data_IF_235660989525
#
_entry.id   IF_235660989525
#
_cell.length_a   1.000
_cell.length_b   1.000
_cell.length_c   1.000
_cell.angle_alpha   90.00
_cell.angle_beta   90.00
_cell.angle_gamma   90.00
#
_symmetry.space_group_name_H-M   'P 1'
#
loop_
_entity.id
_entity.type
_entity.pdbx_description
1 polymer ?
#
# COMPACT_ATOMS: atom_id res chain seq x y z
N UNK A 1 -20.14 -1.01 -22.97
CA UNK A 1 -18.89 -0.31 -23.66
C UNK A 1 -18.49 -1.14 -24.61
N UNK A 2 -18.20 -0.29 -26.23
CA UNK A 2 -17.61 -1.21 -27.37
C UNK A 2 -15.79 -0.90 -27.15
N UNK A 3 -15.14 -2.29 -27.88
CA UNK A 3 -14.04 -2.22 -27.62
C UNK A 3 -13.58 -0.84 -28.55
N UNK A 4 -13.26 -0.58 -29.36
CA UNK A 4 -13.28 0.74 -29.68
C UNK A 4 -13.52 1.75 -29.08
N UNK A 5 -14.86 2.18 -28.79
CA UNK A 5 -15.17 3.29 -27.45
C UNK A 5 -14.33 2.94 -26.31
N UNK A 6 -13.85 2.48 -25.82
CA UNK A 6 -12.68 2.12 -24.01
C UNK A 6 -11.58 2.67 -25.03
N UNK A 7 -11.01 2.16 -26.13
CA UNK A 7 -9.94 2.92 -26.88
C UNK A 7 -9.41 4.37 -27.11
N UNK A 8 -10.87 4.82 -27.91
CA UNK A 8 -10.91 6.31 -27.72
C UNK A 8 -11.08 6.93 -26.38
N UNK A 9 -11.87 6.60 -25.46
CA UNK A 9 -11.88 7.43 -24.52
C UNK A 9 -11.51 6.75 -23.02
N UNK A 10 -10.57 5.87 -23.36
CA UNK A 10 -9.83 5.43 -22.04
C UNK A 10 -8.43 5.34 -22.34
N UNK A 11 -8.04 4.37 -23.49
CA UNK A 11 -6.75 4.21 -24.08
C UNK A 11 -5.85 4.68 -24.64
N UNK A 12 -6.18 5.92 -25.15
CA UNK A 12 -5.76 6.60 -25.93
C UNK A 12 -5.27 8.20 -25.56
N UNK A 13 -5.86 8.48 -24.33
CA UNK A 13 -5.81 9.53 -23.27
C UNK A 13 -4.51 9.22 -22.27
N UNK A 14 -4.87 7.88 -21.77
CA UNK A 14 -4.09 7.43 -21.05
C UNK A 14 -2.24 7.12 -21.75
N UNK A 15 -2.09 6.37 -23.10
CA UNK A 15 -0.94 6.39 -24.07
C UNK A 15 -0.35 7.84 -24.09
N UNK A 16 -1.07 9.03 -24.25
CA UNK A 16 -0.82 9.97 -24.63
C UNK A 16 0.03 10.58 -22.88
N UNK A 17 -0.69 10.24 -21.84
CA UNK A 17 -0.19 10.32 -20.12
C UNK A 17 1.12 10.10 -19.76
N UNK A 18 1.34 8.41 -20.39
CA UNK A 18 1.56 7.35 -19.68
C UNK A 18 1.92 6.42 -21.09
N UNK A 19 2.86 6.80 -21.80
CA UNK A 19 3.57 5.54 -22.61
C UNK A 19 3.74 4.13 -22.68
N UNK A 20 3.51 3.31 -22.85
CA UNK A 20 3.98 2.25 -23.07
C UNK A 20 5.35 1.42 -22.79
N UNK A 21 6.08 0.62 -22.43
CA UNK A 21 7.39 0.39 -22.20
C UNK A 21 7.96 0.03 -23.88
N UNK A 22 9.14 -0.15 -23.94
CA UNK A 22 9.64 -0.38 -25.67
C UNK A 22 9.30 -1.76 -25.38
N UNK A 23 9.42 -2.19 -24.11
CA UNK A 23 9.28 -3.87 -24.51
C UNK A 23 8.16 -4.39 -24.76
N UNK A 24 7.18 -3.93 -24.45
CA UNK A 24 6.25 -3.76 -24.57
C UNK A 24 5.44 -3.65 -25.92
N UNK A 25 6.07 -2.87 -26.56
CA UNK A 25 5.80 -2.36 -27.79
C UNK A 25 6.49 -3.32 -28.92
N UNK A 26 7.10 -4.41 -28.53
CA UNK A 26 8.10 -5.20 -29.03
C UNK A 26 6.81 -6.70 -29.34
N UNK A 27 6.03 -6.22 -28.08
CA UNK A 27 4.92 -7.37 -28.12
C UNK A 27 3.75 -7.63 -29.22
N UNK A 28 3.53 -8.70 -29.99
CA UNK A 28 2.82 -8.60 -31.28
C UNK A 28 1.66 -8.62 -30.71
N UNK A 29 1.28 -9.71 -29.73
CA UNK A 29 0.04 -10.03 -29.35
C UNK A 29 -1.24 -9.13 -28.57
N UNK A 30 -2.28 -8.93 -29.66
CA UNK A 30 -2.93 -7.95 -29.29
C UNK A 30 -3.01 -7.41 -27.80
N UNK A 31 -3.37 -6.17 -27.51
CA UNK A 31 -3.29 -5.53 -26.09
C UNK A 31 -4.49 -5.98 -25.54
N UNK A 32 -5.14 -6.15 -26.44
CA UNK A 32 -6.78 -6.45 -25.06
C UNK A 32 -7.33 -7.59 -26.03
N UNK A 33 -8.02 -9.06 -25.64
CA UNK A 33 -8.32 -9.68 -26.58
C UNK A 33 -9.99 -9.74 -25.59
N UNK A 34 -10.97 -9.56 -26.80
CA UNK A 34 -12.19 -9.67 -26.36
C UNK A 34 -13.19 -11.12 -27.09
N UNK A 35 -13.44 -11.74 -26.29
CA UNK A 35 -14.01 -13.14 -26.86
C UNK A 35 -15.63 -12.34 -27.91
N UNK A 36 -15.08 -12.73 -29.11
CA UNK A 36 -16.71 -12.54 -30.32
C UNK A 36 -18.21 -12.76 -29.38
N UNK A 37 -17.68 -14.36 -28.80
CA UNK A 37 -19.16 -14.98 -28.56
C UNK A 37 -19.62 -14.52 -27.56
N UNK A 38 -18.76 -13.73 -26.10
CA UNK A 38 -19.65 -13.50 -24.76
C UNK A 38 -19.99 -12.35 -24.79
N UNK A 39 -21.79 -12.55 -24.70
CA UNK A 39 -22.88 -11.81 -24.49
C UNK A 39 -22.60 -10.77 -23.30
N UNK A 40 -21.97 -11.06 -22.21
CA UNK A 40 -21.88 -10.22 -20.96
C UNK A 40 -20.59 -9.44 -21.02
N UNK A 41 -19.75 -9.62 -21.62
CA UNK A 41 -18.28 -8.57 -21.49
C UNK A 41 -18.49 -7.02 -22.25
N UNK A 42 -19.39 -6.65 -22.35
CA UNK A 42 -20.12 -5.27 -22.87
C UNK A 42 -18.92 -4.08 -22.29
N UNK A 43 -19.17 -4.42 -20.67
CA UNK A 43 -18.72 -3.81 -19.92
C UNK A 43 -17.23 -3.86 -18.88
N UNK A 44 -16.52 -4.78 -19.40
CA UNK A 44 -15.33 -5.42 -18.88
C UNK A 44 -13.99 -4.94 -19.54
N UNK A 45 -13.86 -3.80 -19.50
CA UNK A 45 -12.38 -3.20 -20.16
C UNK A 45 -11.39 -2.74 -18.66
N UNK A 46 -10.00 -3.07 -18.98
CA UNK A 46 -9.09 -2.63 -18.18
C UNK A 46 -9.42 -1.11 -17.93
N UNK A 47 -9.10 -0.53 -16.78
CA UNK A 47 -9.30 0.97 -16.42
C UNK A 47 -10.56 1.63 -16.76
N UNK A 48 -11.83 0.62 -16.66
CA UNK A 48 -13.03 1.10 -17.03
C UNK A 48 -13.73 0.35 -15.73
N UNK A 49 -14.72 1.08 -15.20
CA UNK A 49 -15.79 0.50 -13.91
C UNK A 49 -16.42 -0.26 -15.30
N UNK A 50 -16.52 -1.62 -13.76
CA UNK A 50 -16.82 -1.88 -12.46
C UNK A 50 -15.05 -2.38 -12.39
N UNK A 51 -13.86 -2.35 -13.26
CA UNK A 51 -12.44 -2.44 -12.66
C UNK A 51 -11.95 -4.45 -12.80
N UNK A 52 -13.08 -4.78 -13.62
CA UNK A 52 -13.16 -6.55 -13.02
C UNK A 52 -11.43 -6.74 -13.73
N UNK A 53 -11.18 -6.54 -14.89
CA UNK A 53 -9.92 -6.69 -15.60
C UNK A 53 -8.75 -5.66 -15.23
N UNK A 54 -8.87 -5.32 -14.16
CA UNK A 54 -7.83 -3.94 -13.55
C UNK A 54 -7.99 -2.46 -13.78
N UNK A 55 -7.15 -1.89 -12.85
CA UNK A 55 -7.41 -0.60 -12.62
C UNK A 55 -6.66 0.03 -13.77
N UNK A 56 -5.59 -0.06 -14.32
CA UNK A 56 -4.32 0.71 -15.58
C UNK A 56 -5.15 -0.09 -17.16
N UNK A 57 -5.50 0.91 -18.29
CA UNK A 57 -5.78 0.49 -19.04
C UNK A 57 -5.07 -0.20 -20.05
N UNK A 58 -3.34 0.39 -19.82
CA UNK A 58 -2.21 -0.84 -20.47
C UNK A 58 -2.26 -1.99 -19.72
N UNK A 59 -2.85 -1.79 -18.36
CA UNK A 59 -1.67 -3.29 -17.46
C UNK A 59 0.15 -3.04 -17.46
N UNK A 60 0.23 -4.31 -17.34
CA UNK A 60 1.94 -4.48 -17.55
C UNK A 60 2.55 -4.23 -18.66
N UNK A 61 1.78 -3.66 -19.41
CA UNK A 61 2.45 -3.11 -20.82
C UNK A 61 3.09 -1.88 -20.87
N UNK A 62 2.36 -0.98 -20.07
CA UNK A 62 2.80 0.40 -19.62
C UNK A 62 3.70 0.80 -18.43
N UNK A 63 3.34 -0.18 -16.87
CA UNK A 63 4.09 -0.24 -16.25
C UNK A 63 4.54 -1.91 -15.33
N UNK A 64 5.43 -1.76 -15.23
CA UNK A 64 5.48 -3.59 -14.34
C UNK A 64 4.82 -3.16 -12.96
N UNK A 65 5.27 -4.04 -12.10
CA UNK A 65 4.57 -4.01 -10.61
C UNK A 65 5.96 -3.97 -9.56
N UNK A 66 6.04 -3.01 -8.76
CA UNK A 66 7.03 -2.79 -8.01
C UNK A 66 7.63 -4.01 -7.30
N UNK A 67 8.96 -4.29 -7.25
CA UNK A 67 9.39 -5.40 -6.88
C UNK A 67 10.49 -4.74 -4.91
N UNK A 68 9.29 -5.79 -4.50
CA UNK A 68 9.92 -4.86 -2.78
C UNK A 68 10.36 -6.38 -2.24
N UNK A 69 11.39 -6.64 -1.26
CA UNK A 69 11.38 -7.59 0.15
C UNK A 69 10.96 -6.28 0.95
N UNK A 70 10.27 -7.61 2.10
CA UNK A 70 9.78 -7.16 2.87
C UNK A 70 10.97 -7.17 4.08
N UNK A 71 11.85 -6.41 4.83
CA UNK A 71 13.15 -6.47 5.13
C UNK A 71 13.10 -5.64 6.32
N UNK A 72 13.80 -5.85 7.40
CA UNK A 72 14.31 -5.31 8.67
C UNK A 72 14.82 -6.15 9.74
N UNK A 73 15.77 -5.51 10.30
CA UNK A 73 16.36 -6.51 11.29
C UNK A 73 17.32 -5.71 12.12
N UNK A 74 18.01 -5.60 13.51
CA UNK A 74 18.40 -5.01 14.08
C UNK A 74 18.71 -3.73 14.31
N UNK A 75 19.45 -3.03 14.35
CA UNK A 75 19.61 -1.78 13.61
C UNK A 75 19.32 -0.71 12.85
N UNK A 76 19.10 0.54 12.56
CA UNK A 76 18.63 0.96 11.70
C UNK A 76 20.15 1.19 10.40
N UNK A 77 20.85 1.18 11.22
CA UNK A 77 22.57 1.42 10.58
C UNK A 77 22.20 -0.50 9.62
N UNK A 78 22.47 -1.65 10.24
CA UNK A 78 22.01 -2.82 10.03
C UNK A 78 20.69 -3.00 8.20
N UNK A 79 19.86 -2.40 8.96
CA UNK A 79 19.14 -2.40 7.85
C UNK A 79 19.34 -1.10 6.46
N UNK A 80 19.64 -0.78 6.71
CA UNK A 80 20.17 0.48 5.72
C UNK A 80 20.77 -0.37 5.02
N UNK A 81 21.92 -0.86 5.21
CA UNK A 81 22.88 -1.58 4.45
C UNK A 81 22.60 -2.78 3.69
N UNK A 82 21.15 -3.42 4.19
CA UNK A 82 20.31 -4.18 3.39
C UNK A 82 19.69 -3.37 2.32
N UNK A 83 18.86 -2.39 2.62
CA UNK A 83 18.34 -1.75 1.64
C UNK A 83 18.97 -1.41 0.68
N UNK A 84 20.44 -0.55 0.89
CA UNK A 84 21.30 0.03 -0.13
C UNK A 84 21.55 -1.35 -1.28
N UNK A 85 22.31 -2.21 -0.93
CA UNK A 85 22.25 -3.67 -1.54
C UNK A 85 20.98 -4.71 -2.21
N UNK A 86 19.45 -4.00 -1.64
CA UNK A 86 18.55 -4.87 -2.52
C UNK A 86 18.27 -3.59 -3.99
N UNK A 87 18.60 -2.44 -3.62
CA UNK A 87 18.20 -1.31 -4.44
C UNK A 87 19.62 -1.46 -5.77
N UNK A 88 20.94 -1.90 -5.27
CA UNK A 88 21.76 -2.30 -6.47
C UNK A 88 21.52 -3.54 -7.01
N UNK A 89 20.90 -4.10 -6.44
CA UNK A 89 20.73 -5.61 -6.90
C UNK A 89 19.16 -5.55 -7.73
N UNK A 90 18.79 -4.18 -7.99
CA UNK A 90 17.66 -3.91 -9.25
C UNK A 90 16.33 -3.78 -8.50
N UNK A 91 15.96 -4.06 -6.99
CA UNK A 91 14.41 -3.28 -6.74
C UNK A 91 14.08 -1.90 -7.01
N UNK A 92 12.95 -1.72 -6.91
CA UNK A 92 12.47 -1.04 -7.18
C UNK A 92 11.51 0.04 -6.76
N UNK A 93 12.06 -0.80 -4.99
CA UNK A 93 10.96 0.11 -3.79
C UNK A 93 11.33 -0.53 -2.66
N UNK A 94 11.22 0.01 -1.38
CA UNK A 94 11.25 -0.69 -0.13
C UNK A 94 10.52 -1.02 0.83
N UNK A 95 10.01 -1.87 1.49
CA UNK A 95 9.07 -2.38 2.58
C UNK A 95 10.08 -2.84 3.71
N UNK A 96 9.62 -1.93 4.72
CA UNK A 96 10.51 -1.68 5.87
C UNK A 96 9.13 -2.57 7.19
N UNK A 97 9.99 -3.52 7.56
CA UNK A 97 9.74 -4.54 8.76
C UNK A 97 10.57 -3.89 9.72
N UNK A 98 9.58 -2.71 10.82
CA UNK A 98 9.68 -2.64 11.87
C UNK A 98 9.39 -4.19 13.10
N UNK A 99 10.27 -4.02 14.35
CA UNK A 99 9.99 -4.83 15.19
C UNK A 99 8.88 -4.44 16.37
N UNK A 100 8.79 -5.64 17.19
CA UNK A 100 7.46 -5.82 17.95
C UNK A 100 7.70 -4.26 18.74
N UNK A 101 8.63 -3.83 19.53
CA UNK A 101 8.65 -2.58 20.53
C UNK A 101 8.40 -1.54 19.42
N UNK A 102 8.69 -1.01 18.47
CA UNK A 102 8.43 0.00 17.35
C UNK A 102 6.92 0.16 16.93
N UNK A 103 6.33 -1.22 16.85
CA UNK A 103 4.83 -1.41 16.71
C UNK A 103 3.69 -0.92 17.66
N UNK A 104 4.17 -1.45 18.98
CA UNK A 104 3.52 -1.00 19.90
C UNK A 104 3.48 -0.45 20.87
N UNK A 105 4.67 0.57 20.18
CA UNK A 105 4.79 2.36 20.84
C UNK A 105 5.82 2.43 21.87
N UNK A 106 6.86 1.25 21.97
CA UNK A 106 8.01 0.96 23.01
C UNK A 106 9.23 1.55 22.67
N UNK A 107 10.04 1.94 23.25
CA UNK A 107 11.25 2.46 23.04
C UNK A 107 11.98 0.90 23.25
N UNK A 108 13.32 1.03 22.51
CA UNK A 108 14.36 0.19 22.91
C UNK A 108 15.27 -0.34 24.42
N UNK A 109 14.95 0.65 25.22
CA UNK A 109 15.33 0.64 26.21
C UNK A 109 14.54 0.61 27.25
N UNK A 110 13.13 0.18 26.88
CA UNK A 110 12.04 0.24 27.88
C UNK A 110 12.23 -1.73 28.58
N UNK A 111 11.64 -1.73 29.71
CA UNK A 111 11.78 -3.03 30.14
C UNK A 111 10.93 -4.09 30.10
N UNK A 112 9.95 -3.89 28.76
CA UNK A 112 9.18 -4.91 28.11
C UNK A 112 9.47 -4.96 26.77
N UNK A 113 10.23 -4.01 25.91
CA UNK A 113 10.95 -4.39 25.10
C UNK A 113 12.21 -5.44 25.04
N UNK A 114 12.95 -5.59 26.41
CA UNK A 114 13.62 -6.79 26.27
C UNK A 114 13.70 -7.62 25.26
N UNK A 115 14.52 -8.23 24.47
CA UNK A 115 14.53 -9.83 23.89
C UNK A 115 13.62 -9.51 22.63
N UNK A 116 13.17 -8.35 22.25
CA UNK A 116 12.14 -8.41 21.03
C UNK A 116 12.72 -7.29 20.59
N UNK A 117 14.00 -6.47 20.48
CA UNK A 117 14.61 -5.16 19.70
C UNK A 117 15.46 -5.84 18.66
N UNK A 118 14.79 -5.88 17.64
CA UNK A 118 15.74 -5.60 16.36
C UNK A 118 15.39 -7.20 15.78
N UNK A 119 14.56 -7.68 16.62
CA UNK A 119 14.25 -9.59 16.15
C UNK A 119 13.78 -9.71 14.68
N UNK A 120 12.01 -9.11 14.78
CA UNK A 120 11.34 -9.47 13.48
C UNK A 120 11.00 -7.78 12.71
N UNK A 121 11.77 -7.12 13.09
CA UNK A 121 12.43 -6.27 12.04
C UNK A 121 12.99 -5.16 12.67
N UNK A 122 12.94 -3.38 12.09
CA UNK A 122 14.50 -2.65 12.48
C UNK A 122 13.80 -2.28 14.08
N UNK A 123 14.86 -1.74 14.92
CA UNK A 123 14.02 -0.80 15.74
C UNK A 123 14.22 0.66 15.54
N UNK A 124 13.16 1.03 15.72
CA UNK A 124 13.15 2.74 15.50
C UNK A 124 12.58 3.39 16.55
N UNK A 125 13.55 4.23 17.08
CA UNK A 125 12.92 5.17 18.55
C UNK A 125 12.89 6.32 17.70
N UNK A 126 13.88 6.92 17.60
CA UNK A 126 13.66 8.19 17.51
C UNK A 126 13.96 8.80 15.69
N UNK A 127 13.85 10.17 15.77
CA UNK A 127 13.97 10.40 14.06
C UNK A 127 15.37 10.34 13.53
N UNK A 128 16.19 9.91 14.27
CA UNK A 128 17.84 10.14 13.80
C UNK A 128 18.01 8.65 13.61
N UNK A 129 17.35 7.50 13.87
CA UNK A 129 17.38 6.17 13.60
C UNK A 129 16.43 5.64 12.49
N UNK A 130 15.59 6.78 12.24
CA UNK A 130 15.17 6.81 11.10
C UNK A 130 15.93 7.63 9.89
N UNK A 131 16.44 8.65 10.32
CA UNK A 131 17.69 9.04 8.94
C UNK A 131 18.95 8.27 8.89
N UNK A 132 19.49 7.47 9.60
CA UNK A 132 20.21 6.40 9.47
C UNK A 132 19.84 5.51 8.73
N UNK A 133 18.10 4.79 8.68
CA UNK A 133 17.51 3.84 8.43
C UNK A 133 17.48 4.06 6.46
N UNK A 134 17.35 5.26 6.43
CA UNK A 134 17.11 6.06 5.24
C UNK A 134 18.52 6.37 4.41
N UNK A 135 19.67 6.21 5.34
CA UNK A 135 21.25 7.41 4.76
C UNK A 135 21.24 6.93 3.04
N UNK A 136 21.71 7.68 2.40
CA UNK A 136 21.78 7.02 1.21
C UNK A 136 20.88 6.73 0.00
N UNK A 137 19.40 6.28 0.37
CA UNK A 137 18.50 6.18 -0.34
C UNK A 137 17.73 7.46 -0.97
N UNK A 138 17.26 7.23 -1.84
CA UNK A 138 17.16 8.19 -2.72
C UNK A 138 15.63 8.49 -2.83
N UNK A 139 14.94 9.20 -1.35
CA UNK A 139 13.51 9.29 -1.10
C UNK A 139 12.44 9.58 -2.34
N UNK A 140 13.46 11.00 -3.02
CA UNK A 140 12.40 11.70 -3.77
C UNK A 140 12.03 10.12 -5.37
N UNK A 141 12.59 9.64 -5.47
CA UNK A 141 12.60 7.96 -6.55
C UNK A 141 12.44 7.28 -6.48
N UNK A 142 12.57 6.70 -4.92
CA UNK A 142 12.30 4.89 -4.39
C UNK A 142 10.74 4.89 -3.78
N UNK A 143 9.77 4.72 -3.99
CA UNK A 143 8.65 3.74 -3.84
C UNK A 143 8.91 3.69 -2.04
N UNK A 144 8.59 3.70 -1.02
CA UNK A 144 8.86 2.81 0.36
C UNK A 144 7.12 2.70 1.21
N UNK A 145 7.25 1.26 1.49
CA UNK A 145 6.12 0.86 2.08
C UNK A 145 6.31 0.63 3.44
N UNK A 146 5.74 0.83 3.97
CA UNK A 146 5.76 1.07 5.92
C UNK A 146 5.35 -0.19 6.56
N UNK A 147 4.98 -1.11 6.92
CA UNK A 147 4.60 -1.98 7.35
C UNK A 147 3.70 -1.42 9.20
N UNK A 148 3.02 -0.50 9.44
CA UNK A 148 2.66 -0.19 10.44
C UNK A 148 1.65 0.44 10.72
N UNK A 149 1.10 0.17 11.73
CA UNK A 149 -0.57 0.89 12.33
C UNK A 149 -0.49 1.63 13.77
N UNK A 150 -0.24 1.08 14.59
CA UNK A 150 -0.88 2.02 15.86
C UNK A 150 0.06 3.25 15.75
N UNK A 151 1.33 3.04 16.07
CA UNK A 151 2.10 4.37 15.50
C UNK A 151 2.45 5.00 14.23
N UNK A 152 1.47 4.74 13.44
CA UNK A 152 2.06 5.04 11.90
C UNK A 152 2.22 6.44 11.32
N UNK A 153 1.47 7.32 12.18
CA UNK A 153 1.38 8.79 12.02
C UNK A 153 2.96 9.02 12.81
N UNK A 154 3.46 8.86 13.65
CA UNK A 154 4.44 9.01 14.18
C UNK A 154 5.66 8.55 13.39
N UNK A 155 5.45 7.34 12.63
CA UNK A 155 6.82 6.96 11.83
C UNK A 155 6.60 7.64 10.07
N UNK A 156 5.75 8.30 10.15
CA UNK A 156 4.98 8.75 8.76
C UNK A 156 5.47 10.18 9.12
N UNK A 157 5.36 10.57 9.80
CA UNK A 157 6.17 11.87 10.48
C UNK A 157 7.65 12.11 10.26
N UNK A 158 7.78 11.16 10.79
CA UNK A 158 9.93 11.17 10.81
C UNK A 158 10.29 10.39 9.32
N UNK A 159 9.52 9.87 8.67
CA UNK A 159 9.95 9.72 7.32
C UNK A 159 9.81 11.05 6.45
N UNK A 160 8.88 11.83 6.83
CA UNK A 160 8.90 13.12 6.08
C UNK A 160 9.70 13.70 6.17
N UNK A 161 9.73 13.70 7.71
CA UNK A 161 11.11 15.12 8.10
C UNK A 161 12.79 14.57 7.81
N UNK A 162 13.08 12.96 7.56
CA UNK A 162 13.73 12.53 6.91
C UNK A 162 13.83 13.00 5.11
N UNK A 163 13.43 12.66 4.73
CA UNK A 163 12.89 13.59 3.57
C UNK A 163 13.46 14.54 3.10
N UNK A 164 12.95 15.11 4.04
CA UNK A 164 13.02 17.26 3.99
C UNK A 164 14.71 17.59 4.02
N UNK A 165 15.28 16.88 4.89
CA UNK A 165 16.44 16.88 5.52
C UNK A 165 17.40 16.20 4.11
N UNK A 166 17.02 15.12 3.82
CA UNK A 166 17.49 15.37 2.49
C UNK A 166 17.48 15.79 0.86
N UNK A 167 16.67 17.02 1.60
CA UNK A 167 16.34 18.59 0.47
C UNK A 167 14.78 17.37 -0.32
N UNK A 168 14.56 16.65 -0.30
CA UNK A 168 13.43 16.09 -0.95
C UNK A 168 12.32 16.89 -0.36
N UNK A 169 11.32 17.05 -1.33
CA UNK A 169 10.09 18.11 -1.16
C UNK A 169 9.11 17.19 -1.01
N UNK A 170 7.97 16.91 0.16
CA UNK A 170 6.81 16.39 0.71
C UNK A 170 6.04 15.74 -0.70
N UNK A 171 5.57 16.48 -1.79
CA UNK A 171 5.31 16.46 -3.07
C UNK A 171 5.72 15.16 -4.35
N UNK A 172 6.66 15.23 -3.38
CA UNK A 172 7.73 13.99 -3.96
C UNK A 172 7.92 12.61 -3.70
N UNK A 173 7.78 12.82 -2.35
CA UNK A 173 7.62 11.46 -1.50
C UNK A 173 6.51 10.80 -1.85
N UNK A 174 6.95 9.49 -2.53
CA UNK A 174 5.93 8.13 -2.57
C UNK A 174 6.21 6.87 -1.66
N UNK A 175 5.22 6.33 -1.54
CA UNK A 175 5.10 5.27 -0.59
C UNK A 175 3.23 4.65 -0.27
N UNK A 176 3.35 3.90 0.45
CA UNK A 176 2.69 3.30 1.39
C UNK A 176 3.01 3.13 2.38
N UNK A 177 1.71 3.60 3.96
CA UNK A 177 1.97 3.00 4.82
C UNK A 177 0.50 2.58 5.41
N UNK A 178 0.58 1.92 5.76
CA UNK A 178 -0.45 0.75 6.63
C UNK A 178 -1.39 0.77 7.27
N UNK A 179 -1.36 1.36 8.16
CA UNK A 179 -2.22 2.75 8.84
C UNK A 179 -3.76 1.79 9.10
N UNK A 180 -4.20 0.67 9.60
CA UNK A 180 -5.42 -0.26 9.38
C UNK A 180 -5.03 -0.84 10.68
N UNK A 181 -6.44 -0.22 11.93
CA UNK A 181 -5.88 -0.07 12.64
C UNK A 181 -7.00 -1.23 13.26
N UNK A 182 -8.10 -1.35 12.59
CA UNK A 182 -9.63 -1.85 12.68
C UNK A 182 -8.80 -3.59 12.88
N UNK A 183 -8.16 -3.69 11.92
CA UNK A 183 -7.70 -4.93 11.71
C UNK A 183 -6.84 -5.45 13.04
N UNK A 184 -6.24 -4.70 13.69
CA UNK A 184 -5.21 -4.67 15.27
C UNK A 184 -6.16 -5.34 15.85
N UNK A 185 -7.40 -4.79 16.27
CA UNK A 185 -8.61 -5.33 17.17
C UNK A 185 -9.47 -6.36 16.55
N UNK A 186 -9.41 -7.06 15.37
CA UNK A 186 -9.83 -7.99 14.92
C UNK A 186 -9.14 -9.87 14.87
N UNK A 187 -7.64 -9.31 14.73
CA UNK A 187 -6.48 -10.44 13.73
C UNK A 187 -5.38 -10.35 14.64
N UNK A 188 -5.09 -9.22 14.57
CA UNK A 188 -3.32 -9.24 14.98
C UNK A 188 -2.47 -8.59 15.89
N UNK A 189 -3.60 -7.10 17.22
CA UNK A 189 -3.04 -7.53 18.38
C UNK A 189 -2.32 -6.58 18.72
N UNK A 190 -1.91 -5.86 18.24
CA UNK A 190 -0.79 -4.55 17.81
C UNK A 190 -0.90 -3.19 18.16
N UNK A 191 -1.73 -2.95 18.51
CA UNK A 191 -2.44 -1.93 19.48
C UNK A 191 -2.50 -1.18 20.23
N UNK A 192 -1.92 0.46 20.45
CA UNK A 192 -1.80 1.34 21.76
C UNK A 192 -2.92 2.36 22.29
N UNK A 193 -3.60 2.26 21.36
CA UNK A 193 -5.09 3.54 21.79
C UNK A 193 -6.17 2.78 21.64
N UNK A 194 -7.12 3.42 22.52
CA UNK A 194 -8.50 2.59 21.98
C UNK A 194 -8.92 3.00 20.69
N UNK A 195 -10.03 2.65 19.85
CA UNK A 195 -10.75 2.42 18.97
C UNK A 195 -10.66 3.83 18.15
N UNK A 196 -12.10 5.00 19.00
CA UNK A 196 -11.64 6.13 18.38
C UNK A 196 -10.78 7.09 18.66
N UNK A 197 -9.90 6.89 19.50
CA UNK A 197 -8.50 7.55 19.41
C UNK A 197 -7.59 7.22 17.94
N UNK A 198 -7.64 5.90 17.95
CA UNK A 198 -6.56 5.08 16.91
C UNK A 198 -7.40 5.48 15.42
N UNK A 199 -8.79 5.79 15.62
CA UNK A 199 -9.53 6.05 14.40
C UNK A 199 -9.42 7.41 13.72
N UNK A 200 -8.78 8.44 14.79
CA UNK A 200 -8.89 9.59 14.57
C UNK A 200 -7.31 9.94 14.16
N UNK A 201 -6.56 9.18 14.49
CA UNK A 201 -4.93 9.46 14.48
C UNK A 201 -4.86 8.98 12.77
N UNK A 202 -5.81 8.01 12.49
CA UNK A 202 -5.54 7.25 10.75
C UNK A 202 -6.25 8.08 9.97
N UNK A 203 -7.53 9.13 10.24
CA UNK A 203 -7.80 9.95 9.20
C UNK A 203 -7.21 11.12 9.37
N UNK A 204 -6.49 11.28 10.60
CA UNK A 204 -5.18 12.44 10.54
C UNK A 204 -4.62 12.65 9.80
N UNK A 205 -3.77 11.56 9.03
CA UNK A 205 -3.09 10.61 7.91
C UNK A 205 -3.70 10.98 6.93
N UNK A 206 -5.20 10.87 6.94
CA UNK A 206 -5.31 10.74 5.34
C UNK A 206 -5.31 12.65 5.25
N UNK A 207 -5.40 13.24 5.88
CA UNK A 207 -5.93 14.66 5.57
C UNK A 207 -4.55 15.26 5.37
N UNK A 208 -3.34 14.98 6.45
CA UNK A 208 -2.38 15.26 5.89
C UNK A 208 -1.71 14.78 4.76
N UNK A 209 -1.75 13.56 4.09
CA UNK A 209 -1.31 12.90 3.55
C UNK A 209 -1.92 13.92 1.66
N UNK A 210 -3.10 13.98 1.92
CA UNK A 210 -4.29 15.05 0.51
C UNK A 210 -3.60 15.79 0.55
N UNK A 211 -3.35 16.57 1.35
CA UNK A 211 -2.53 17.92 1.18
C UNK A 211 -1.15 18.53 0.79
N UNK A 212 -0.41 17.65 1.10
CA UNK A 212 1.25 17.57 1.46
C UNK A 212 2.10 16.49 1.01
N UNK A 213 1.36 15.36 0.58
CA UNK A 213 2.64 14.04 0.17
C UNK A 213 0.99 13.13 -0.25
N UNK A 214 0.79 13.90 -1.97
CA UNK A 214 -0.42 13.68 -2.36
C UNK A 214 -0.05 12.07 -3.44
N UNK A 215 1.36 12.03 -3.55
CA UNK A 215 1.20 10.61 -3.57
C UNK A 215 1.61 9.04 -3.07
N UNK A 216 1.66 9.44 -1.82
CA UNK A 216 1.40 8.19 -1.22
C UNK A 216 0.15 7.34 -0.23
N UNK A 217 -0.14 5.96 -0.49
CA UNK A 217 -0.95 5.46 -0.09
C UNK A 217 -0.99 5.50 1.50
N UNK A 218 -2.09 6.71 1.77
CA UNK A 218 -2.32 6.75 3.46
C UNK A 218 -3.15 5.53 3.93
N UNK A 219 -3.27 4.67 3.60
CA UNK A 219 -3.80 3.30 4.10
C UNK A 219 -3.81 1.59 3.52
N UNK A 220 -3.59 0.42 3.86
CA UNK A 220 -3.70 -0.83 3.19
C UNK A 220 -4.67 -0.98 4.05
N UNK A 221 -6.02 -1.32 3.64
CA UNK A 221 -6.88 -2.07 4.68
C UNK A 221 -6.68 -3.47 4.32
N UNK A 222 -6.34 -4.13 5.43
CA UNK A 222 -5.63 -5.43 5.22
C UNK A 222 -6.52 -6.67 5.66
N UNK A 223 -6.64 -7.63 4.60
CA UNK A 223 -7.38 -8.25 4.61
C UNK A 223 -6.58 -9.90 4.90
N UNK A 224 -5.44 -10.19 4.78
CA UNK A 224 -4.22 -10.64 4.80
C UNK A 224 -4.54 -11.34 6.38
N UNK A 225 -4.42 -10.54 6.89
CA UNK A 225 -4.01 -10.95 8.86
C UNK A 225 -5.17 -11.92 8.95
N UNK A 226 -6.27 -11.32 8.80
CA UNK A 226 -7.76 -11.85 9.20
C UNK A 226 -7.71 -13.20 8.60
N UNK A 227 -7.02 -13.27 7.05
CA UNK A 227 -7.29 -14.88 6.54
C UNK A 227 -6.56 -16.20 7.63
N UNK A 228 -4.99 -15.14 7.58
CA UNK A 228 -3.94 -15.98 8.68
C UNK A 228 -4.42 -16.17 9.56
N UNK A 229 -5.59 -15.43 10.07
CA UNK A 229 -5.89 -15.89 11.42
C UNK A 229 -7.01 -17.11 10.86
N UNK A 230 -7.29 -17.82 10.38
CA UNK A 230 -8.29 -18.46 10.21
C UNK A 230 -9.62 -18.60 9.61
N UNK A 231 -10.38 -17.25 8.86
CA UNK A 231 -11.68 -16.95 7.91
C UNK A 231 -11.36 -17.67 7.13
N UNK A 232 -12.73 -17.97 6.40
CA UNK A 232 -12.87 -18.24 5.07
C UNK A 232 -12.58 -17.01 4.14
N UNK A 233 -12.36 -17.11 2.60
CA UNK A 233 -12.37 -16.19 1.69
C UNK A 233 -13.61 -15.38 1.67
N UNK A 234 -14.46 -15.45 1.93
CA UNK A 234 -16.01 -14.74 2.20
C UNK A 234 -15.97 -13.47 3.10
N UNK A 235 -15.46 -14.43 4.08
CA UNK A 235 -15.12 -13.81 5.63
C UNK A 235 -14.20 -12.37 5.62
N UNK A 236 -12.96 -13.35 4.85
CA UNK A 236 -11.89 -12.10 4.64
C UNK A 236 -12.42 -11.04 3.69
N UNK A 237 -13.14 -10.85 2.82
CA UNK A 237 -13.55 -9.63 1.97
C UNK A 237 -14.71 -9.18 2.42
N UNK A 238 -15.48 -9.44 3.44
CA UNK A 238 -16.85 -9.13 4.38
C UNK A 238 -16.20 -7.87 5.07
N UNK A 239 -15.08 -8.85 5.96
CA UNK A 239 -14.50 -7.93 7.07
C UNK A 239 -13.56 -6.40 6.58
N UNK A 240 -13.14 -7.10 5.27
CA UNK A 240 -11.67 -6.45 5.09
C UNK A 240 -12.63 -4.75 4.36
N UNK A 241 -13.64 -5.20 3.51
CA UNK A 241 -14.75 -4.19 2.87
C UNK A 241 -15.35 -2.97 3.74
N UNK A 242 -16.15 -3.88 4.77
CA UNK A 242 -16.57 -3.11 6.33
C UNK A 242 -15.26 -2.24 6.83
N UNK A 243 -14.48 -2.72 6.86
CA UNK A 243 -13.50 -1.80 7.37
C UNK A 243 -13.12 -0.80 6.49
N UNK A 244 -12.79 -1.01 5.68
CA UNK A 244 -12.94 -0.33 4.36
C UNK A 244 -13.58 1.08 4.17
N UNK A 245 -14.99 0.47 4.39
CA UNK A 245 -16.40 1.48 4.45
C UNK A 245 -16.27 2.37 5.68
N UNK A 246 -15.34 1.58 6.76
CA UNK A 246 -15.99 2.45 8.14
C UNK A 246 -14.62 3.62 7.79
N UNK A 247 -13.55 3.11 7.62
CA UNK A 247 -12.54 4.63 7.54
C UNK A 247 -13.09 5.65 6.53
N UNK A 248 -13.28 5.21 5.51
CA UNK A 248 -13.95 6.15 4.22
C UNK A 248 -15.03 7.10 4.98
N UNK A 249 -16.29 6.48 5.96
CA UNK A 249 -17.34 6.84 6.56
C UNK A 249 -16.34 8.20 7.10
N UNK A 250 -15.59 7.91 8.30
CA UNK A 250 -14.58 8.39 9.45
C UNK A 250 -14.06 9.50 8.54
N UNK A 251 -13.56 9.41 7.49
CA UNK A 251 -12.91 10.59 6.99
C UNK A 251 -13.73 11.60 6.74
N UNK A 252 -15.06 11.15 5.63
CA UNK A 252 -16.11 11.80 5.15
C UNK A 252 -16.92 12.77 6.63
N UNK A 253 -17.27 12.02 7.81
CA UNK A 253 -17.88 12.49 8.53
C UNK A 253 -16.52 13.42 9.58
N UNK A 254 -15.04 13.80 9.46
CA UNK A 254 -14.50 14.88 9.24
C UNK A 254 -14.22 15.70 8.57
N UNK A 255 -15.09 15.94 7.41
CA UNK A 255 -15.02 16.83 6.47
C UNK A 255 -13.92 16.58 5.05
N UNK A 256 -13.46 15.46 5.38
CA UNK A 256 -12.89 15.52 3.94
C UNK A 256 -13.66 14.80 3.04
N UNK A 257 -12.86 15.22 1.53
CA UNK A 257 -13.76 15.28 0.84
C UNK A 257 -13.25 13.63 -0.42
N UNK A 258 -13.88 12.73 -0.40
CA UNK A 258 -13.81 11.29 -0.67
C UNK A 258 -13.07 11.37 -1.93
N UNK A 259 -13.10 12.26 -2.75
CA UNK A 259 -12.60 11.85 -3.97
C UNK A 259 -10.69 12.84 -3.43
N UNK A 260 -10.31 13.21 -2.63
CA UNK A 260 -9.59 13.78 -2.37
C UNK A 260 -8.39 12.46 -1.61
N UNK A 261 -9.41 11.43 -0.81
CA UNK A 261 -8.24 10.59 -0.03
C UNK A 261 -8.65 9.12 -0.48
N UNK A 262 -9.86 9.04 -1.05
CA UNK A 262 -10.07 7.52 -1.43
C UNK A 262 -9.50 6.94 -2.84
N UNK A 263 -8.60 7.70 -3.81
CA UNK A 263 -8.10 7.33 -4.59
C UNK A 263 -6.73 6.67 -4.12
N UNK A 264 -6.36 7.01 -2.81
CA UNK A 264 -5.60 6.31 -1.96
C UNK A 264 -5.44 5.56 -1.32
N UNK A 265 -6.51 4.90 -0.77
CA UNK A 265 -7.12 4.17 -0.46
C UNK A 265 -5.96 2.65 -0.88
N UNK A 266 -5.63 1.71 -0.52
CA UNK A 266 -5.13 0.33 -0.91
C UNK A 266 -5.80 -0.59 -0.48
N UNK A 267 -5.68 -1.79 -0.87
CA UNK A 267 -6.53 -3.21 -0.14
C UNK A 267 -4.85 -4.18 -0.12
N UNK A 268 -4.79 -5.27 1.02
CA UNK A 268 -4.33 -6.05 0.95
C UNK A 268 -4.76 -7.26 1.07
N UNK A 269 -4.89 -8.08 0.65
CA UNK A 269 -5.51 -9.88 0.52
C UNK A 269 -4.78 -10.47 0.39
N UNK A 270 -5.26 -11.57 0.86
CA UNK A 270 -4.03 -12.88 1.09
C UNK A 270 -4.33 -13.64 -0.58
N UNK A 271 -3.33 -14.31 -0.62
CA UNK A 271 -3.11 -15.08 -2.04
C UNK A 271 -3.37 -16.63 -1.33
N UNK A 272 -4.09 -16.97 -0.73
CA UNK A 272 -4.22 -18.46 -0.36
C UNK A 272 -4.01 -19.28 -1.35
N UNK A 273 -4.28 -21.17 -0.99
CA UNK A 273 -3.42 -22.30 -1.47
C UNK A 273 -4.53 -22.82 -2.45
N UNK A 274 -5.57 -22.28 -2.48
CA UNK A 274 -6.53 -22.87 -3.81
C UNK A 274 -6.58 -21.41 -4.72
N UNK A 275 -5.66 -22.22 -6.10
CA UNK A 275 -5.34 -21.02 -6.39
C UNK A 275 -6.67 -20.75 -7.14
N UNK A 276 -7.74 -21.87 -7.46
CA UNK A 276 -9.13 -21.26 -8.50
C UNK A 276 -10.12 -20.65 -7.77
N UNK A 277 -9.99 -20.65 -6.23
CA UNK A 277 -11.07 -19.96 -5.02
C UNK A 277 -10.60 -19.15 -5.24
N UNK A 278 -9.48 -18.55 -5.00
CA UNK A 278 -8.41 -17.11 -4.85
C UNK A 278 -8.45 -16.57 -6.29
N UNK A 279 -8.27 -16.84 -7.49
CA UNK A 279 -8.93 -15.65 -9.08
C UNK A 279 -10.34 -15.63 -8.09
N UNK A 280 -11.24 -16.53 -7.91
CA UNK A 280 -12.30 -15.67 -8.15
C UNK A 280 -13.33 -15.12 -6.89
N UNK A 281 -12.19 -14.99 -5.97
CA UNK A 281 -12.21 -13.69 -4.29
C UNK A 281 -11.79 -12.86 -5.18
N UNK A 282 -10.70 -12.19 -5.65
CA UNK A 282 -10.32 -10.95 -6.29
C UNK A 282 -11.09 -10.87 -7.30
N UNK A 283 -11.97 -11.43 -8.08
CA UNK A 283 -12.74 -10.85 -9.40
C UNK A 283 -14.42 -10.77 -8.23
N UNK A 284 -14.39 -11.27 -7.25
CA UNK A 284 -15.61 -10.88 -6.68
C UNK A 284 -15.06 -9.26 -6.17
N UNK A 285 -14.37 -9.26 -5.53
CA UNK A 285 -13.82 -8.32 -4.52
C UNK A 285 -13.72 -7.23 -5.45
N UNK A 286 -13.48 -7.12 -7.01
CA UNK A 286 -13.49 -6.03 -7.87
C UNK A 286 -15.14 -5.40 -8.21
N UNK A 287 -15.98 -6.54 -7.79
CA UNK A 287 -17.85 -6.17 -7.91
C UNK A 287 -18.35 -5.17 -7.11
N UNK A 288 -17.78 -6.17 -5.18
CA UNK A 288 -18.10 -5.55 -4.75
C UNK A 288 -17.99 -4.23 -4.29
#
# INVERSE_FOLDING_TARGET
MSKKRWEDETLKPTLEKYPERKEALLDKRERLNVPKDVKNTENEFPGSFPYTRGIHPTGYRGKMWTMRQYAGFGTAEETNKRFRYLLEEGQTGLSVAFDLPTQIGYDSDDPMSQGEVGKVGVAIDTIEDMKQLFDGVPLGTVSTSMTINAPASMLLAMYVATGQSQGVKESQLRGTIQNDILKEYIARGTYIFPPEQSMRLTTDVFDYCSKNIPKWNTISVSGYHIREAGCSAEQELAFTIANGVTYARAAVEKGLDVDDFAPRMAFFFNGHNDFLYEIAKFRAARQI
#
